data_IF_013804449458
#
_entry.id   IF_013804449458
#
_cell.length_a   1.000
_cell.length_b   1.000
_cell.length_c   1.000
_cell.angle_alpha   90.00
_cell.angle_beta   90.00
_cell.angle_gamma   90.00
#
_symmetry.space_group_name_H-M   'P 1'
#
loop_
_entity.id
_entity.type
_entity.pdbx_description
1 polymer ?
#
# COMPACT_ATOMS: atom_id res chain seq x y z
N UNK A 1 -14.08 8.44 9.63
CA UNK A 1 -15.52 9.86 9.79
C UNK A 1 -16.59 9.48 9.54
N UNK A 2 -17.12 8.16 8.94
CA UNK A 2 -17.85 7.00 9.51
C UNK A 2 -19.41 7.47 8.81
N UNK A 3 -18.76 8.08 7.41
CA UNK A 3 -20.18 9.00 6.66
C UNK A 3 -20.44 7.57 5.86
N UNK A 4 -21.97 7.79 5.53
CA UNK A 4 -22.78 6.47 4.81
C UNK A 4 -22.08 6.88 3.73
N UNK A 5 -22.59 5.85 1.95
CA UNK A 5 -22.04 6.02 0.82
C UNK A 5 -22.19 7.18 0.34
N UNK A 6 -23.28 7.44 0.40
CA UNK A 6 -23.76 8.64 -1.08
C UNK A 6 -22.89 9.88 0.30
N UNK A 7 -23.00 10.13 1.18
CA UNK A 7 -22.00 11.22 1.92
C UNK A 7 -20.77 11.45 1.33
N UNK A 8 -20.05 9.92 1.45
CA UNK A 8 -18.79 9.85 1.16
C UNK A 8 -18.49 10.33 -0.05
N UNK A 9 -19.11 10.29 -1.26
CA UNK A 9 -19.35 10.50 -2.71
C UNK A 9 -19.23 12.08 -3.09
N UNK A 10 -20.44 12.35 -1.75
CA UNK A 10 -20.47 13.73 -2.07
C UNK A 10 -19.46 14.37 -1.62
N UNK A 11 -18.15 13.75 -0.51
CA UNK A 11 -17.74 14.48 0.00
C UNK A 11 -15.92 14.08 -0.86
N UNK A 12 -16.06 13.48 -1.70
CA UNK A 12 -15.30 13.00 -3.06
C UNK A 12 -15.63 14.31 -3.77
N UNK A 13 -16.52 14.60 -4.53
CA UNK A 13 -17.01 15.29 -5.54
C UNK A 13 -17.08 16.97 -5.24
N UNK A 14 -17.02 16.99 -4.16
CA UNK A 14 -16.64 18.60 -3.13
C UNK A 14 -15.03 18.63 -3.51
N UNK A 15 -14.21 17.47 -2.89
CA UNK A 15 -12.72 18.21 -3.06
C UNK A 15 -12.35 17.93 -4.31
N UNK A 16 -12.64 17.42 -5.40
CA UNK A 16 -12.24 17.76 -6.76
C UNK A 16 -13.26 18.92 -7.50
N UNK A 17 -14.07 19.33 -6.64
CA UNK A 17 -14.50 20.63 -7.64
C UNK A 17 -13.73 21.64 -6.87
N UNK A 18 -13.65 21.75 -5.78
CA UNK A 18 -12.42 22.77 -4.85
C UNK A 18 -11.11 22.43 -5.46
N UNK A 19 -10.89 21.49 -6.23
CA UNK A 19 -9.40 21.01 -6.92
C UNK A 19 -8.15 20.13 -6.11
N UNK A 20 -8.43 20.20 -5.11
CA UNK A 20 -7.91 18.86 -4.37
C UNK A 20 -7.51 17.47 -4.95
N UNK A 21 -6.26 17.80 -5.38
CA UNK A 21 -5.93 16.62 -5.92
C UNK A 21 -5.31 15.23 -5.21
N UNK A 22 -5.28 15.70 -4.05
CA UNK A 22 -5.22 14.13 -3.60
C UNK A 22 -5.48 14.80 -1.52
N UNK A 23 -6.34 14.44 -1.85
CA UNK A 23 -7.45 14.59 0.08
C UNK A 23 -6.87 13.54 0.84
N UNK A 24 -6.56 12.84 0.60
CA UNK A 24 -6.27 11.82 1.80
C UNK A 24 -4.99 10.70 1.66
N UNK A 25 -4.51 10.76 2.43
CA UNK A 25 -3.18 9.67 2.12
C UNK A 25 -3.91 8.03 2.31
N UNK A 26 -3.18 6.95 1.88
CA UNK A 26 -3.45 5.72 1.71
C UNK A 26 -3.36 5.05 2.62
N UNK A 27 -2.85 5.21 3.71
CA UNK A 27 -3.53 5.01 5.17
C UNK A 27 -5.15 5.01 5.63
N UNK A 28 -5.49 5.90 5.39
CA UNK A 28 -7.12 6.22 5.28
C UNK A 28 -7.90 5.55 4.57
N UNK A 29 -7.47 5.76 3.05
CA UNK A 29 -8.20 4.98 2.23
C UNK A 29 -8.11 3.24 1.90
N UNK A 30 -6.98 2.91 2.24
CA UNK A 30 -6.83 1.25 1.79
C UNK A 30 -6.44 0.43 3.06
N UNK A 31 -5.38 1.06 3.85
CA UNK A 31 -4.75 0.43 4.56
C UNK A 31 -5.26 0.12 6.10
N UNK A 32 -6.44 1.31 6.47
CA UNK A 32 -6.72 1.52 7.85
C UNK A 32 -8.16 1.08 7.39
N UNK A 33 -9.24 0.85 6.27
CA UNK A 33 -9.78 -0.01 6.30
C UNK A 33 -9.51 -1.51 5.83
N UNK A 34 -8.67 -1.68 5.78
CA UNK A 34 -7.92 -3.20 5.36
C UNK A 34 -7.26 -3.55 7.17
N UNK A 35 -6.90 -2.77 7.63
CA UNK A 35 -6.54 -3.06 9.57
C UNK A 35 -7.77 -3.33 10.47
N UNK A 36 -9.55 -2.24 9.99
CA UNK A 36 -10.35 -2.27 11.16
C UNK A 36 -10.77 -3.90 10.41
N UNK A 37 -10.90 -4.53 9.30
CA UNK A 37 -11.15 -5.65 9.11
C UNK A 37 -10.48 -6.94 9.39
N UNK A 38 -9.26 -6.86 9.46
CA UNK A 38 -8.43 -8.19 9.47
C UNK A 38 -7.48 -7.76 10.70
N UNK A 39 -6.78 -6.42 11.16
CA UNK A 39 -5.82 -6.49 11.74
C UNK A 39 -6.05 -6.78 13.46
N UNK A 40 -5.53 -7.29 14.35
CA UNK A 40 -5.50 -7.51 15.92
C UNK A 40 -6.08 -5.73 16.38
N UNK A 41 -6.25 -6.23 17.73
CA UNK A 41 -6.55 -4.76 18.52
C UNK A 41 -5.41 -4.00 18.99
N UNK A 42 -3.79 -4.45 19.06
CA UNK A 42 -2.77 -4.12 18.95
C UNK A 42 -3.08 -3.06 17.86
N UNK A 43 -2.56 -3.43 16.43
CA UNK A 43 -2.42 -2.79 15.22
C UNK A 43 -3.38 -1.88 14.73
N UNK A 44 -4.79 -1.98 15.35
CA UNK A 44 -6.04 -1.37 15.62
C UNK A 44 -5.72 0.17 16.41
N UNK A 45 -5.40 -0.24 17.31
CA UNK A 45 -5.02 0.84 18.54
C UNK A 45 -3.63 1.84 17.96
N UNK A 46 -2.98 0.85 17.15
CA UNK A 46 -1.54 1.86 17.13
C UNK A 46 -1.54 2.59 15.67
N UNK A 47 -2.59 1.75 14.72
CA UNK A 47 -1.84 2.52 13.15
C UNK A 47 -3.25 3.81 12.96
N UNK A 48 -4.47 3.09 13.14
CA UNK A 48 -5.43 4.01 13.01
C UNK A 48 -5.37 5.32 13.21
N UNK A 49 -5.39 5.76 14.18
CA UNK A 49 -4.71 7.25 15.09
C UNK A 49 -4.09 7.79 14.03
N UNK A 50 -3.29 7.18 13.75
CA UNK A 50 -1.58 7.88 13.09
C UNK A 50 -1.72 7.63 11.86
N UNK A 51 -2.79 7.17 11.09
CA UNK A 51 -3.05 7.26 9.69
C UNK A 51 -4.45 8.62 9.72
N UNK A 52 -5.26 8.67 10.57
CA UNK A 52 -6.14 9.86 10.97
C UNK A 52 -4.87 10.77 11.02
N UNK A 53 -4.69 11.19 11.86
CA UNK A 53 -3.44 12.33 12.18
C UNK A 53 -2.79 12.81 11.19
N UNK A 54 -2.34 11.56 10.20
CA UNK A 54 -1.62 11.62 9.03
C UNK A 54 -0.17 11.93 9.57
N UNK A 55 0.22 11.41 10.45
CA UNK A 55 1.42 10.83 11.64
C UNK A 55 2.60 9.98 10.49
N UNK A 56 1.60 9.07 9.69
CA UNK A 56 2.13 8.05 9.00
C UNK A 56 1.61 8.04 7.73
N UNK A 57 2.76 8.54 6.70
CA UNK A 57 2.50 8.52 5.15
C UNK A 57 2.26 7.34 4.67
N UNK A 58 1.39 7.06 3.72
CA UNK A 58 1.74 5.56 3.52
C UNK A 58 1.78 5.29 1.76
N UNK A 59 2.42 4.44 1.07
CA UNK A 59 2.54 4.21 -0.45
C UNK A 59 2.32 2.78 -0.57
N UNK A 60 1.95 1.88 -1.55
CA UNK A 60 1.65 0.76 -2.18
C UNK A 60 2.99 0.11 -2.69
N UNK A 61 3.01 -1.11 -2.25
CA UNK A 61 4.48 -1.73 -2.61
C UNK A 61 4.15 -3.45 -3.34
N UNK A 62 3.19 -2.63 -3.95
CA UNK A 62 2.47 -4.30 -5.31
C UNK A 62 3.23 -5.14 -6.14
N UNK A 63 3.54 -4.39 -7.11
CA UNK A 63 4.12 -3.96 -8.20
C UNK A 63 5.81 -4.27 -8.32
N UNK A 64 6.34 -4.97 -8.97
CA UNK A 64 7.52 -5.49 -9.26
C UNK A 64 8.07 -5.19 -10.30
N UNK A 65 9.08 -5.12 -10.80
CA UNK A 65 9.93 -5.50 -12.32
C UNK A 65 9.27 -6.85 -12.64
N UNK A 66 9.00 -6.89 -14.23
CA UNK A 66 8.25 -8.47 -14.49
C UNK A 66 7.15 -8.88 -13.48
N UNK A 67 6.58 -8.28 -12.45
CA UNK A 67 5.07 -8.53 -11.79
C UNK A 67 4.48 -7.14 -11.71
N UNK A 68 3.74 -7.16 -12.63
CA UNK A 68 2.45 -6.20 -13.05
C UNK A 68 0.75 -6.71 -12.49
N UNK A 69 0.23 -7.41 -13.59
CA UNK A 69 -0.74 -7.87 -13.75
C UNK A 69 -0.83 -9.28 -13.52
N UNK A 70 0.35 -9.77 -13.22
CA UNK A 70 0.40 -11.69 -12.65
C UNK A 70 0.92 -10.87 -11.29
N UNK A 71 0.73 -10.38 -10.41
CA UNK A 71 0.85 -9.89 -9.44
C UNK A 71 1.60 -11.34 -8.39
N UNK A 72 0.82 -12.46 -8.59
CA UNK A 72 1.06 -13.47 -7.94
C UNK A 72 2.46 -13.75 -8.49
N UNK A 73 3.02 -13.68 -8.94
CA UNK A 73 4.29 -13.69 -9.57
C UNK A 73 5.71 -13.10 -8.93
N UNK A 74 5.17 -11.98 -7.86
CA UNK A 74 6.35 -11.23 -7.28
C UNK A 74 7.23 -12.69 -6.27
N UNK A 75 8.54 -11.49 -6.64
CA UNK A 75 9.74 -12.20 -5.84
C UNK A 75 10.30 -11.16 -4.72
N UNK A 76 10.20 -10.38 -4.33
CA UNK A 76 10.99 -9.41 -3.37
C UNK A 76 10.25 -10.58 -2.11
N UNK A 77 11.49 -10.64 -1.48
CA UNK A 77 11.25 -11.71 -0.15
C UNK A 77 10.80 -11.39 0.92
N UNK A 78 10.28 -11.88 2.20
CA UNK A 78 10.27 -11.26 3.30
C UNK A 78 10.77 -13.02 4.11
N UNK A 79 11.71 -13.31 4.72
CA UNK A 79 12.24 -14.09 5.40
C UNK A 79 12.37 -14.06 7.08
N UNK A 80 11.24 -14.83 7.73
CA UNK A 80 11.17 -14.31 9.22
C UNK A 80 12.96 -14.58 9.88
N UNK A 81 13.55 -13.83 10.44
CA UNK A 81 14.61 -13.74 11.44
C UNK A 81 14.41 -13.33 12.53
N UNK A 82 14.70 -13.77 13.75
CA UNK A 82 14.20 -13.21 14.83
C UNK A 82 12.98 -12.95 15.35
N UNK A 83 13.10 -11.91 15.90
CA UNK A 83 11.18 -11.56 16.13
C UNK A 83 10.56 -10.76 14.54
N UNK A 84 10.98 -10.76 13.71
CA UNK A 84 10.41 -9.86 12.65
C UNK A 84 11.18 -10.95 11.16
N UNK A 85 10.76 -9.58 10.40
CA UNK A 85 11.02 -9.96 8.92
C UNK A 85 12.82 -9.12 8.23
N UNK A 86 13.40 -9.73 7.10
CA UNK A 86 14.26 -9.24 7.12
C UNK A 86 13.82 -9.07 4.88
N UNK A 87 13.89 -8.50 4.44
CA UNK A 87 13.07 -8.02 3.07
C UNK A 87 14.07 -7.41 2.16
N UNK A 88 14.09 -8.31 1.12
CA UNK A 88 15.11 -8.27 -0.03
C UNK A 88 14.29 -8.41 -1.48
N UNK A 89 14.93 -7.44 -2.30
CA UNK A 89 13.99 -7.02 -3.53
C UNK A 89 13.49 -5.71 -3.98
N UNK A 90 12.82 -5.80 -4.94
CA UNK A 90 12.42 -4.14 -5.50
C UNK A 90 10.90 -4.46 -5.45
N UNK A 91 10.28 -2.73 -5.56
CA UNK A 91 9.00 -2.45 -5.98
C UNK A 91 8.72 -1.45 -7.08
N UNK A 92 8.19 -1.30 -7.72
CA UNK A 92 8.08 -0.01 -8.80
C UNK A 92 6.52 0.25 -9.18
N UNK A 93 6.50 1.73 -9.39
CA UNK A 93 5.30 2.20 -9.56
C UNK A 93 4.85 2.57 -7.92
N UNK A 94 5.58 2.51 -7.64
CA UNK A 94 4.86 3.09 -6.14
C UNK A 94 5.03 4.64 -6.05
N UNK A 95 3.77 5.16 -6.29
CA UNK A 95 3.30 6.46 -5.95
C UNK A 95 3.90 7.33 -5.06
N UNK A 96 4.60 8.40 -4.67
CA UNK A 96 4.79 9.12 -4.01
C UNK A 96 5.31 8.22 -2.42
N UNK A 97 6.54 7.36 -3.25
CA UNK A 97 7.13 6.67 -1.99
C UNK A 97 8.41 7.69 -1.16
N UNK A 98 9.05 8.48 -2.13
CA UNK A 98 10.11 9.32 -1.62
C UNK A 98 9.34 10.61 -0.24
N UNK A 99 7.65 10.50 -0.41
CA UNK A 99 7.37 11.38 0.60
C UNK A 99 6.49 10.66 1.76
N UNK A 100 6.76 9.04 1.68
CA UNK A 100 6.01 8.32 2.74
C UNK A 100 6.76 7.53 3.55
N UNK A 101 6.55 7.44 4.87
CA UNK A 101 7.48 7.06 5.72
C UNK A 101 7.00 5.58 5.90
N UNK A 102 5.61 4.97 5.72
CA UNK A 102 5.83 4.01 5.23
C UNK A 102 5.03 2.83 3.42
N UNK A 103 5.26 1.56 3.95
CA UNK A 103 5.10 1.48 2.99
C UNK A 103 4.02 0.10 3.36
N UNK A 104 3.11 -0.26 2.73
CA UNK A 104 2.13 -1.42 2.72
C UNK A 104 2.49 -2.61 1.59
N UNK A 105 3.17 -3.89 1.25
CA UNK A 105 3.40 -4.70 0.56
C UNK A 105 2.81 -5.97 0.49
N UNK A 106 2.60 -6.20 -0.48
CA UNK A 106 2.99 -8.33 -0.54
C UNK A 106 4.69 -8.78 -1.00
N UNK A 107 5.07 -9.39 0.04
CA UNK A 107 6.19 -10.36 -0.41
C UNK A 107 6.03 -11.56 -0.04
N UNK A 108 7.09 -12.33 -0.64
CA UNK A 108 7.11 -14.05 -0.60
C UNK A 108 7.88 -14.52 0.42
N UNK A 109 6.69 -14.96 1.32
CA UNK A 109 7.09 -15.75 2.61
C UNK A 109 7.69 -17.10 2.54
N UNK A 110 6.96 -17.99 1.43
CA UNK A 110 7.34 -19.19 1.68
C UNK A 110 7.49 -18.94 0.17
N UNK A 111 8.91 -19.46 0.40
CA UNK A 111 9.68 -19.61 -1.51
C UNK A 111 9.10 -20.86 -2.44
N UNK A 112 8.94 -21.57 -1.85
CA UNK A 112 8.20 -22.60 -2.66
C UNK A 112 6.66 -23.52 -2.14
N UNK A 113 5.30 -22.37 -2.48
CA UNK A 113 4.36 -22.67 -1.92
C UNK A 113 3.56 -23.39 -3.09
N UNK A 114 2.23 -24.21 -2.53
CA UNK A 114 2.08 -25.39 -3.38
C UNK A 114 1.06 -24.49 -5.10
N UNK A 115 0.46 -23.25 -4.78
CA UNK A 115 0.41 -21.86 -5.81
C UNK A 115 0.60 -21.24 -5.25
N UNK A 116 1.35 -20.10 -6.43
CA UNK A 116 2.21 -18.47 -6.17
C UNK A 116 1.42 -17.88 -5.20
N UNK A 117 -0.13 -18.28 -5.37
CA UNK A 117 -0.31 -17.11 -4.26
C UNK A 117 -0.43 -17.61 -2.93
N UNK A 118 0.10 -18.43 -2.45
CA UNK A 118 -0.27 -19.20 -1.15
C UNK A 118 0.97 -19.19 -0.53
N UNK A 119 2.03 -18.07 -0.84
CA UNK A 119 3.38 -17.89 -0.15
C UNK A 119 3.67 -16.53 0.20
N UNK A 120 2.67 -15.89 0.40
CA UNK A 120 2.75 -14.06 0.11
C UNK A 120 1.93 -13.63 1.13
N UNK A 121 2.14 -13.07 1.83
CA UNK A 121 2.29 -12.06 3.00
C UNK A 121 2.26 -11.04 2.83
N UNK A 122 0.93 -9.78 3.49
CA UNK A 122 1.13 -8.22 3.74
C UNK A 122 2.20 -8.09 5.09
N UNK A 123 2.36 -6.68 4.91
CA UNK A 123 3.64 -6.34 5.43
C UNK A 123 3.45 -4.95 5.61
N UNK A 124 3.29 -4.36 6.85
CA UNK A 124 3.72 -3.45 7.07
C UNK A 124 5.13 -2.41 7.40
N UNK A 125 5.83 -1.92 6.47
CA UNK A 125 7.29 -1.74 7.06
C UNK A 125 7.60 -0.14 6.72
N UNK A 126 8.42 0.41 7.88
CA UNK A 126 8.89 1.45 7.94
C UNK A 126 9.99 1.57 6.74
N UNK A 127 9.82 3.35 6.14
CA UNK A 127 10.52 3.25 5.37
C UNK A 127 11.91 4.33 5.34
N UNK A 128 11.86 4.58 6.19
CA UNK A 128 13.34 5.63 7.03
C UNK A 128 14.10 4.86 8.05
N UNK A 129 14.65 3.43 7.28
CA UNK A 129 15.71 2.91 7.97
C UNK A 129 16.91 2.56 6.89
N UNK A 130 18.01 1.92 7.32
CA UNK A 130 18.98 1.05 6.67
C UNK A 130 18.28 -0.16 6.06
N UNK A 131 18.87 -0.32 4.45
CA UNK A 131 18.23 -1.21 3.14
C UNK A 131 17.22 -0.61 2.68
N UNK A 132 16.60 0.56 2.87
CA UNK A 132 15.60 0.63 1.83
C UNK A 132 16.26 1.76 1.05
N UNK A 133 15.83 2.20 0.08
CA UNK A 133 16.42 3.10 -1.21
C UNK A 133 15.00 3.39 -1.83
N UNK A 134 15.05 4.57 -2.16
CA UNK A 134 13.34 5.10 -2.89
C UNK A 134 14.42 6.14 -4.19
N UNK A 135 14.21 5.93 -5.19
CA UNK A 135 14.27 5.89 -6.38
C UNK A 135 13.49 6.84 -7.45
N UNK A 136 12.73 7.81 -7.22
CA UNK A 136 11.98 8.67 -8.32
C UNK A 136 12.06 8.34 -9.42
N UNK A 137 11.20 7.84 -10.28
CA UNK A 137 11.01 7.93 -11.63
C UNK A 137 10.53 9.34 -12.41
N UNK A 138 11.55 9.82 -13.48
CA UNK A 138 10.80 10.77 -14.07
C UNK A 138 10.00 10.85 -15.36
N UNK A 139 8.46 10.72 -14.82
CA UNK A 139 7.83 10.88 -16.28
C UNK A 139 7.66 11.21 -17.31
N UNK A 140 6.76 11.09 -18.82
CA UNK A 140 6.79 12.07 -19.90
C UNK A 140 6.01 13.05 -19.51
N UNK A 141 5.40 13.67 -18.34
CA UNK A 141 4.78 14.73 -18.12
C UNK A 141 5.79 15.34 -16.93
N UNK A 142 7.09 15.42 -16.67
CA UNK A 142 7.94 16.16 -15.99
C UNK A 142 8.16 15.89 -15.14
N UNK A 143 6.80 15.63 -14.49
CA UNK A 143 6.79 15.12 -12.67
C UNK A 143 7.52 13.46 -11.89
N UNK A 144 7.77 13.48 -11.00
CA UNK A 144 8.16 12.81 -10.16
C UNK A 144 7.55 11.57 -9.45
N UNK A 145 6.27 11.69 -9.60
CA UNK A 145 5.21 11.10 -9.25
C UNK A 145 5.15 9.97 -8.33
N UNK A 146 6.03 8.68 -9.57
CA UNK A 146 6.54 7.21 -9.40
C UNK A 146 7.70 7.04 -8.56
N UNK A 147 7.79 5.97 -7.82
CA UNK A 147 9.27 5.68 -7.63
C UNK A 147 9.31 4.16 -7.86
N UNK A 148 10.67 3.44 -7.96
CA UNK A 148 11.30 2.30 -7.51
C UNK A 148 11.62 2.61 -6.05
N UNK A 149 11.53 1.47 -5.15
CA UNK A 149 12.16 1.29 -4.11
C UNK A 149 12.49 -0.15 -3.59
N UNK A 150 13.76 0.11 -3.43
CA UNK A 150 15.00 -1.20 -3.16
C UNK A 150 14.93 -1.71 -1.63
N UNK A 151 14.70 -3.17 -1.51
CA UNK A 151 15.43 -3.53 -0.63
C UNK A 151 16.39 -4.20 -0.22
N UNK A 152 16.96 -4.25 0.80
CA UNK A 152 18.62 -4.67 0.70
C UNK A 152 18.67 -5.04 2.34
N UNK A 153 18.13 -6.09 3.06
CA UNK A 153 17.93 -6.47 4.03
C UNK A 153 17.18 -5.40 5.38
N UNK A 154 16.41 -4.93 4.42
CA UNK A 154 15.29 -4.14 5.55
C UNK A 154 14.29 -4.79 6.36
N UNK A 155 13.97 -3.93 7.45
CA UNK A 155 13.50 -4.85 8.95
C UNK A 155 11.95 -4.33 9.08
N UNK A 156 11.24 -5.56 9.41
CA UNK A 156 9.77 -5.11 9.81
C UNK A 156 9.72 -5.97 10.71
N UNK A 157 8.82 -5.80 12.13
CA UNK A 157 8.60 -6.37 13.11
C UNK A 157 7.79 -7.29 12.92
N UNK A 158 7.75 -7.94 13.69
CA UNK A 158 6.45 -9.43 13.26
C UNK A 158 4.98 -9.06 13.31
N UNK A 159 4.89 -7.78 14.37
CA UNK A 159 3.50 -7.74 14.57
C UNK A 159 2.99 -6.47 13.46
N UNK A 160 4.36 -6.52 12.72
CA UNK A 160 3.77 -5.28 11.25
C UNK A 160 3.06 -6.41 10.16
N UNK A 161 2.91 -8.01 10.60
CA UNK A 161 2.28 -9.06 9.69
C UNK A 161 0.74 -8.73 9.54
N UNK A 162 0.08 -7.87 8.62
CA UNK A 162 -1.39 -8.18 8.99
C UNK A 162 -2.28 -9.14 8.24
N UNK A 163 -2.46 -10.06 8.99
CA UNK A 163 -3.80 -11.06 9.16
C UNK A 163 -2.53 -12.31 8.95
N UNK A 164 -2.58 -13.44 8.59
CA UNK A 164 -1.54 -14.42 8.58
C UNK A 164 -0.22 -14.89 7.98
N UNK A 165 0.10 -15.21 8.16
CA UNK A 165 1.61 -15.28 7.39
C UNK A 165 0.78 -16.44 6.28
N UNK A 166 1.70 -16.32 5.30
CA UNK A 166 1.30 -16.59 3.88
C UNK A 166 0.21 -16.53 3.59
N UNK A 167 -0.98 -15.76 3.98
CA UNK A 167 -2.55 -15.11 3.81
C UNK A 167 -2.78 -14.05 3.05
N UNK A 168 -0.96 -13.38 2.43
CA UNK A 168 -1.14 -12.18 2.02
C UNK A 168 -2.78 -11.77 0.79
N UNK A 169 -2.62 -12.60 0.27
CA UNK A 169 -3.29 -13.01 -0.63
C UNK A 169 -4.97 -12.62 -1.15
N UNK A 170 -5.25 -12.61 0.36
CA UNK A 170 -7.10 -12.34 1.13
C UNK A 170 -6.64 -10.90 1.21
N UNK A 171 -5.37 -10.53 1.80
CA UNK A 171 -5.37 -9.11 2.13
C UNK A 171 -5.51 -8.26 0.82
N UNK A 172 -4.67 -9.21 0.16
CA UNK A 172 -4.69 -7.86 -1.54
C UNK A 172 -6.34 -7.89 -2.13
N UNK A 173 -6.79 -9.31 -2.12
CA UNK A 173 -8.24 -8.94 -2.56
C UNK A 173 -9.07 -7.62 -1.76
N UNK A 174 -8.82 -8.05 -0.78
CA UNK A 174 -9.57 -6.60 0.57
C UNK A 174 -9.28 -5.56 0.30
N UNK A 175 -8.08 -5.34 0.05
CA UNK A 175 -7.86 -3.60 -0.03
C UNK A 175 -8.00 -3.01 -1.53
N UNK A 176 -7.80 -4.08 -2.77
CA UNK A 176 -7.74 -3.62 -3.93
C UNK A 176 -9.63 -3.86 -4.41
N UNK A 177 -10.31 -4.03 -3.38
CA UNK A 177 -11.80 -3.82 -3.18
C UNK A 177 -11.85 -2.75 -2.97
N UNK A 178 -11.45 -1.87 -1.77
CA UNK A 178 -11.63 -0.97 -1.39
C UNK A 178 -10.98 0.40 -2.20
N UNK A 179 -9.48 0.36 -3.06
CA UNK A 179 -9.24 1.01 -4.23
C UNK A 179 -10.36 0.77 -5.97
N UNK A 180 -11.00 -0.01 -5.42
CA UNK A 180 -12.20 0.25 -7.14
C UNK A 180 -13.05 1.06 -6.44
N UNK A 181 -13.35 1.52 -5.52
CA UNK A 181 -14.62 2.24 -4.19
C UNK A 181 -14.27 3.83 -4.98
N UNK A 182 -12.72 3.89 -4.90
CA UNK A 182 -11.91 5.26 -5.25
C UNK A 182 -11.69 5.30 -6.60
N UNK A 183 -10.97 4.86 -6.85
CA UNK A 183 -10.56 4.80 -8.49
C UNK A 183 -11.86 5.11 -9.64
N UNK A 184 -12.86 3.84 -9.07
CA UNK A 184 -14.37 3.83 -9.75
C UNK A 184 -15.13 5.07 -10.31
N UNK A 185 -14.62 5.72 -9.34
CA UNK A 185 -15.46 7.56 -9.66
C UNK A 185 -15.52 8.45 -11.03
N UNK A 186 -16.59 8.00 -11.73
CA UNK A 186 -16.51 8.77 -12.98
C UNK A 186 -16.80 10.15 -13.49
N UNK A 187 -16.49 10.72 -12.21
CA UNK A 187 -16.30 12.31 -12.13
C UNK A 187 -14.63 12.26 -12.75
N UNK A 188 -13.41 11.43 -12.28
CA UNK A 188 -12.39 11.69 -12.66
C UNK A 188 -11.99 11.68 -14.52
N UNK A 189 -12.84 11.07 -15.09
CA UNK A 189 -12.43 10.69 -16.54
C UNK A 189 -13.37 11.90 -16.77
N UNK A 190 -14.45 12.42 -16.16
CA UNK A 190 -15.26 13.74 -16.69
C UNK A 190 -14.40 15.18 -16.40
N UNK A 191 -13.56 15.06 -15.93
CA UNK A 191 -12.96 16.46 -15.33
C UNK A 191 -12.09 16.37 -16.96
N UNK A 192 -11.09 15.05 -16.82
CA UNK A 192 -10.47 15.46 -18.04
C UNK A 192 -10.99 15.57 -19.75
N UNK A 193 -12.46 15.40 -19.31
CA UNK A 193 -12.98 15.64 -20.80
C UNK A 193 -13.32 17.47 -20.73
N UNK A 194 -13.18 17.32 -19.56
CA UNK A 194 -13.82 19.53 -19.53
C UNK A 194 -12.58 20.62 -19.17
N UNK A 195 -11.55 19.53 -19.53
CA UNK A 195 -10.17 20.92 -19.95
C UNK A 195 -10.27 20.68 -21.34
#
# INVERSE_FOLDING_TARGET
MGLEPGKLLIFYEEQQRAGVTRGRDLGVQMVGPLIIRHGTPAQKAYWLPRMLSCEDLWCQGYSEPGSGSDLASLRCAARREGDGFVIDGQKIWTTMAQDSTHIFMLARTDPKPARRQDGISFLLVPMDQPGVTVRPIRTLAGDAEFCEVFFDGARAPAENLVGELDKGWAMAKTLLGFERIFIGAPMLAQHALWQ
#
